data_IF_220182710091
#
_entry.id   IF_220182710091
#
_cell.length_a   1.000
_cell.length_b   1.000
_cell.length_c   1.000
_cell.angle_alpha   90.00
_cell.angle_beta   90.00
_cell.angle_gamma   90.00
#
_symmetry.space_group_name_H-M   'P 1'
#
loop_
_entity.id
_entity.type
_entity.pdbx_description
1 polymer ?
#
# COMPACT_ATOMS: atom_id res chain seq x y z
N UNK A 1 -9.48 -0.77 -26.76
CA UNK A 1 -10.33 -0.49 -25.75
C UNK A 1 -9.83 -1.36 -24.62
N UNK A 2 -9.32 -0.92 -23.31
CA UNK A 2 -8.35 -2.08 -22.98
C UNK A 2 -9.08 -3.04 -22.07
N UNK A 3 -9.23 -4.35 -22.60
CA UNK A 3 -9.44 -5.38 -21.37
C UNK A 3 -8.76 -5.90 -20.49
N UNK A 4 -7.58 -5.24 -20.15
CA UNK A 4 -6.85 -5.19 -18.85
C UNK A 4 -7.47 -4.28 -17.66
N UNK A 5 -8.12 -3.19 -18.17
CA UNK A 5 -8.45 -2.43 -17.21
C UNK A 5 -9.88 -2.63 -16.97
N UNK A 6 -10.72 -3.39 -17.52
CA UNK A 6 -12.42 -3.38 -16.98
C UNK A 6 -11.65 -4.85 -15.65
N UNK A 7 -11.09 -5.57 -16.08
CA UNK A 7 -10.74 -6.84 -15.11
C UNK A 7 -10.33 -6.35 -13.55
N UNK A 8 -9.62 -4.90 -13.54
CA UNK A 8 -9.04 -4.56 -12.26
C UNK A 8 -10.53 -4.47 -11.26
N UNK A 9 -11.45 -3.15 -12.61
CA UNK A 9 -12.49 -2.67 -11.31
C UNK A 9 -13.55 -3.54 -11.47
N UNK A 10 -13.33 -4.94 -11.59
CA UNK A 10 -14.69 -5.81 -11.22
C UNK A 10 -14.23 -6.49 -9.90
N UNK A 11 -12.58 -6.72 -10.33
CA UNK A 11 -11.61 -7.28 -8.35
C UNK A 11 -12.27 -6.50 -7.42
N UNK A 12 -11.70 -5.50 -7.43
CA UNK A 12 -12.11 -4.73 -6.02
C UNK A 12 -13.27 -4.50 -5.75
N UNK A 13 -14.32 -4.44 -6.55
CA UNK A 13 -15.91 -4.85 -6.26
C UNK A 13 -15.84 -6.03 -5.16
N UNK A 14 -15.63 -7.12 -6.04
CA UNK A 14 -15.61 -8.16 -5.60
C UNK A 14 -15.03 -8.51 -4.07
N UNK A 15 -14.07 -8.07 -3.58
CA UNK A 15 -12.81 -7.72 -2.35
C UNK A 15 -13.37 -7.44 -1.26
N UNK A 16 -14.06 -5.90 -1.72
CA UNK A 16 -14.82 -4.94 -0.83
C UNK A 16 -16.01 -5.79 -0.26
N UNK A 17 -16.84 -6.72 -0.99
CA UNK A 17 -18.17 -7.40 -0.31
C UNK A 17 -17.61 -8.47 0.23
N UNK A 18 -16.47 -9.18 -0.18
CA UNK A 18 -15.95 -10.39 1.09
C UNK A 18 -15.79 -9.61 2.64
N UNK A 19 -14.68 -8.38 2.32
CA UNK A 19 -14.73 -8.12 3.81
C UNK A 19 -15.91 -7.38 4.36
N UNK A 20 -16.95 -6.70 3.70
CA UNK A 20 -18.25 -6.42 4.07
C UNK A 20 -19.06 -7.78 4.10
N UNK A 21 -19.25 -8.66 3.56
CA UNK A 21 -19.64 -10.00 4.21
C UNK A 21 -18.91 -10.56 5.31
N UNK A 22 -17.74 -10.75 5.96
CA UNK A 22 -16.99 -10.97 6.63
C UNK A 22 -17.86 -10.26 8.26
N UNK A 23 -17.75 -8.65 7.98
CA UNK A 23 -17.81 -8.35 8.96
C UNK A 23 -19.87 -8.22 9.74
N UNK A 24 -20.73 -8.45 8.33
CA UNK A 24 -21.81 -8.43 8.38
C UNK A 24 -21.85 -10.01 8.86
N UNK A 25 -21.19 -11.18 8.38
CA UNK A 25 -21.43 -12.53 9.33
C UNK A 25 -20.96 -12.43 10.82
N UNK A 26 -19.58 -12.29 11.38
CA UNK A 26 -19.25 -11.57 12.68
C UNK A 26 -20.54 -11.34 13.55
N UNK A 27 -21.11 -9.74 12.81
CA UNK A 27 -22.30 -9.37 13.36
C UNK A 27 -24.01 -10.15 13.43
N UNK A 28 -23.75 -11.00 12.54
CA UNK A 28 -25.10 -11.96 12.55
C UNK A 28 -24.92 -12.97 13.42
N UNK A 29 -23.22 -13.61 13.55
CA UNK A 29 -22.72 -14.55 14.52
C UNK A 29 -22.92 -14.26 15.96
N UNK A 30 -22.26 -13.15 16.14
CA UNK A 30 -22.83 -11.98 17.27
C UNK A 30 -24.52 -11.98 18.12
N UNK A 31 -24.63 -11.50 16.90
CA UNK A 31 -26.37 -11.43 17.34
C UNK A 31 -27.02 -13.06 17.58
N UNK A 32 -26.92 -13.78 16.68
CA UNK A 32 -26.72 -15.45 17.19
C UNK A 32 -26.95 -15.57 18.40
N UNK A 33 -25.66 -16.09 18.66
CA UNK A 33 -24.67 -16.26 19.93
C UNK A 33 -25.73 -15.76 21.39
N UNK A 34 -25.37 -14.59 21.12
CA UNK A 34 -26.42 -13.86 22.06
C UNK A 34 -27.62 -14.02 22.42
N UNK A 35 -28.76 -14.14 21.03
CA UNK A 35 -30.23 -14.64 20.92
C UNK A 35 -30.19 -15.74 22.00
N UNK A 36 -29.35 -16.97 21.63
CA UNK A 36 -29.10 -18.40 21.68
C UNK A 36 -28.79 -18.27 23.40
N UNK A 37 -27.98 -17.51 23.82
CA UNK A 37 -27.33 -17.48 25.17
C UNK A 37 -28.98 -16.93 25.78
N UNK A 38 -29.71 -15.58 25.63
CA UNK A 38 -30.68 -15.15 25.84
C UNK A 38 -31.46 -16.30 26.26
N UNK A 39 -32.02 -17.12 25.44
CA UNK A 39 -33.05 -17.81 25.23
C UNK A 39 -32.85 -19.36 26.23
N UNK A 40 -31.77 -19.39 26.11
CA UNK A 40 -30.77 -20.81 26.65
C UNK A 40 -30.67 -20.18 28.16
N UNK A 41 -30.66 -19.46 28.70
CA UNK A 41 -30.42 -18.81 30.15
C UNK A 41 -31.54 -18.34 30.61
N UNK A 42 -32.38 -17.45 29.82
CA UNK A 42 -33.67 -17.01 30.10
C UNK A 42 -34.57 -17.74 31.27
N UNK A 43 -34.38 -19.30 31.42
CA UNK A 43 -35.04 -20.06 32.94
C UNK A 43 -33.76 -20.35 33.77
N UNK A 44 -32.30 -20.12 33.43
CA UNK A 44 -31.59 -20.51 34.47
C UNK A 44 -30.87 -19.28 35.08
N UNK A 45 -31.08 -18.41 34.74
CA UNK A 45 -30.65 -16.46 35.13
C UNK A 45 -31.26 -16.25 36.58
N UNK A 46 -32.65 -16.60 36.85
CA UNK A 46 -33.61 -16.56 37.73
C UNK A 46 -32.58 -16.70 39.10
N UNK A 47 -32.13 -17.71 38.88
CA UNK A 47 -31.84 -18.67 40.31
C UNK A 47 -29.66 -18.64 40.65
N UNK A 48 -29.29 -17.79 39.50
CA UNK A 48 -27.99 -17.45 39.90
C UNK A 48 -27.33 -16.46 38.75
N UNK A 49 -27.31 -15.19 38.97
CA UNK A 49 -26.15 -13.95 38.67
C UNK A 49 -25.35 -13.94 38.38
N UNK A 50 -24.45 -14.94 38.62
CA UNK A 50 -22.81 -15.29 38.49
C UNK A 50 -22.93 -15.89 37.11
N UNK A 51 -23.95 -16.58 37.05
CA UNK A 51 -24.03 -17.66 35.43
C UNK A 51 -23.51 -16.50 34.22
N UNK A 52 -24.32 -15.52 34.73
CA UNK A 52 -24.56 -14.43 33.29
C UNK A 52 -22.79 -13.79 33.20
N UNK A 53 -22.70 -13.46 34.63
CA UNK A 53 -20.82 -12.71 34.40
C UNK A 53 -20.18 -13.41 34.05
N UNK A 54 -20.08 -15.15 34.45
CA UNK A 54 -19.76 -16.19 33.73
C UNK A 54 -19.31 -16.52 32.05
N UNK A 55 -20.58 -15.98 31.42
CA UNK A 55 -20.61 -15.94 30.57
C UNK A 55 -20.05 -14.78 29.39
N UNK A 56 -20.39 -13.74 30.14
CA UNK A 56 -19.65 -12.07 29.55
C UNK A 56 -18.11 -12.37 29.53
N UNK A 57 -17.46 -13.34 30.72
CA UNK A 57 -16.16 -13.28 30.67
C UNK A 57 -15.77 -14.07 30.03
N UNK A 58 -16.50 -15.22 29.30
CA UNK A 58 -15.93 -16.11 28.52
C UNK A 58 -16.25 -15.00 26.99
N UNK A 59 -17.13 -14.52 26.76
CA UNK A 59 -17.19 -13.93 25.34
C UNK A 59 -15.66 -12.66 25.16
N UNK A 60 -15.92 -12.12 26.55
CA UNK A 60 -14.95 -11.21 26.64
C UNK A 60 -13.65 -11.63 25.92
N UNK A 61 -13.25 -12.72 26.76
CA UNK A 61 -11.85 -13.61 26.36
C UNK A 61 -11.78 -14.08 24.67
N UNK A 62 -12.75 -14.50 24.29
CA UNK A 62 -12.95 -14.89 23.02
C UNK A 62 -12.70 -13.45 22.07
N UNK A 63 -13.43 -12.72 22.06
CA UNK A 63 -12.95 -11.38 21.86
C UNK A 63 -11.63 -10.74 21.62
N UNK A 64 -10.69 -10.84 23.08
CA UNK A 64 -9.42 -10.63 23.49
C UNK A 64 -8.53 -11.45 22.41
N UNK A 65 -8.84 -12.65 22.08
CA UNK A 65 -8.37 -13.74 21.41
C UNK A 65 -7.96 -13.29 20.13
N UNK A 66 -9.41 -13.48 19.81
CA UNK A 66 -9.25 -12.56 18.70
C UNK A 66 -8.87 -11.33 18.14
N UNK A 67 -8.56 -10.29 18.78
CA UNK A 67 -8.04 -9.36 18.43
C UNK A 67 -6.96 -9.09 18.48
N UNK A 68 -5.68 -9.78 19.37
CA UNK A 68 -4.78 -10.37 19.38
C UNK A 68 -4.18 -10.54 18.36
N UNK A 69 -4.99 -11.83 17.68
CA UNK A 69 -4.83 -12.47 16.64
C UNK A 69 -4.77 -11.89 15.47
N UNK A 70 -5.71 -11.13 15.22
CA UNK A 70 -6.31 -10.19 14.27
C UNK A 70 -5.20 -8.78 14.43
N UNK A 71 -4.68 -8.20 15.29
CA UNK A 71 -3.99 -7.58 15.13
C UNK A 71 -2.64 -7.69 14.95
N UNK A 72 -1.86 -9.16 15.62
CA UNK A 72 -0.65 -9.48 15.17
C UNK A 72 -0.42 -9.86 13.91
N UNK A 73 -1.45 -10.13 13.04
CA UNK A 73 -1.47 -11.25 11.85
C UNK A 73 -1.53 -9.39 10.74
N UNK A 74 -2.26 -8.43 10.77
CA UNK A 74 -2.73 -7.23 10.14
C UNK A 74 -1.94 -6.48 10.49
N UNK A 75 -1.68 -5.80 11.65
CA UNK A 75 -1.08 -4.59 12.13
C UNK A 75 0.62 -4.85 12.23
N UNK A 76 1.39 -5.87 12.18
CA UNK A 76 2.39 -6.32 12.52
C UNK A 76 3.24 -6.12 10.72
N UNK A 77 2.50 -6.46 9.55
CA UNK A 77 3.32 -6.27 8.27
C UNK A 77 2.83 -4.62 7.85
N UNK A 78 1.91 -3.97 8.02
CA UNK A 78 1.95 -2.45 7.82
C UNK A 78 2.81 -1.70 9.01
N UNK A 79 3.32 -2.45 10.24
CA UNK A 79 4.15 -0.98 10.76
C UNK A 79 5.81 -1.19 9.70
N UNK A 80 5.91 -2.30 9.08
CA UNK A 80 6.84 -3.01 8.60
C UNK A 80 7.31 -2.06 7.55
N UNK A 81 6.17 -2.24 6.83
CA UNK A 81 5.99 -1.24 5.33
C UNK A 81 5.62 0.24 5.61
N UNK A 82 5.49 0.54 6.23
CA UNK A 82 5.89 2.10 6.84
C UNK A 82 7.21 2.49 7.03
N UNK A 83 8.12 1.55 8.07
CA UNK A 83 9.48 2.07 8.24
C UNK A 83 10.00 1.73 6.80
N UNK A 84 10.11 0.86 6.31
CA UNK A 84 10.53 0.66 4.88
C UNK A 84 10.11 1.91 3.80
N UNK A 85 8.97 2.39 3.80
CA UNK A 85 8.32 3.72 2.98
C UNK A 85 9.46 4.96 3.71
N UNK A 86 9.12 5.08 4.96
CA UNK A 86 9.94 5.92 5.74
C UNK A 86 11.28 6.00 5.03
N UNK A 87 12.20 4.78 4.93
CA UNK A 87 13.56 5.00 4.56
C UNK A 87 13.81 5.37 3.03
N UNK A 88 12.20 4.99 2.19
CA UNK A 88 12.54 5.13 0.46
C UNK A 88 11.90 6.94 0.66
N UNK A 89 10.79 7.49 1.57
CA UNK A 89 11.19 8.95 1.61
C UNK A 89 12.53 9.48 1.94
N UNK A 90 13.58 9.22 2.63
CA UNK A 90 14.28 9.86 3.16
C UNK A 90 15.11 9.48 2.05
N UNK A 91 15.01 9.22 1.06
CA UNK A 91 16.14 9.31 -0.17
C UNK A 91 16.25 8.41 -1.44
N UNK A 92 16.48 7.27 -0.33
CA UNK A 92 16.84 5.79 -0.59
C UNK A 92 15.87 5.03 -1.80
N UNK A 93 15.58 5.79 -2.62
CA UNK A 93 14.97 4.99 -3.96
C UNK A 93 15.74 3.89 -4.71
N UNK A 94 16.32 3.36 -4.05
CA UNK A 94 16.29 2.06 -4.62
C UNK A 94 16.13 1.14 -3.64
N UNK A 95 15.31 1.08 -2.33
CA UNK A 95 14.64 0.11 -1.64
C UNK A 95 13.63 -0.02 -2.00
N UNK A 96 13.00 -1.06 -1.96
CA UNK A 96 11.79 -2.28 -2.19
C UNK A 96 10.78 -2.18 -1.34
N UNK A 97 9.69 -2.58 -1.11
CA UNK A 97 8.84 -2.86 -0.32
C UNK A 97 9.07 -4.40 -0.15
N UNK A 98 9.34 -5.28 1.25
CA UNK A 98 8.69 -6.27 1.25
C UNK A 98 7.95 -7.20 1.74
N UNK A 99 7.43 -8.30 1.45
CA UNK A 99 6.28 -8.59 2.50
C UNK A 99 6.43 -10.26 2.08
N UNK A 100 6.14 -11.18 3.83
CA UNK A 100 6.06 -12.15 3.36
C UNK A 100 5.72 -13.42 2.52
N UNK A 101 5.80 -14.59 2.00
CA UNK A 101 5.32 -15.43 1.34
C UNK A 101 3.96 -15.84 2.44
N UNK A 102 4.09 -15.41 3.79
CA UNK A 102 2.83 -16.11 4.55
C UNK A 102 1.82 -14.85 4.55
N UNK A 103 2.24 -13.86 4.48
CA UNK A 103 1.01 -12.48 4.54
C UNK A 103 0.05 -11.98 3.72
N UNK A 104 -0.98 -11.67 4.10
CA UNK A 104 -2.34 -11.62 3.53
C UNK A 104 -2.29 -11.56 1.53
N UNK A 105 -2.52 -12.20 0.78
CA UNK A 105 -2.46 -11.89 -0.85
C UNK A 105 -2.88 -10.61 -1.47
N UNK A 106 -3.55 -9.87 -0.51
CA UNK A 106 -3.76 -8.44 -0.58
C UNK A 106 -3.00 -7.39 -0.80
N UNK A 107 -2.75 -7.62 0.71
CA UNK A 107 -1.61 -6.97 1.27
C UNK A 107 -0.08 -6.81 0.10
N UNK A 108 0.30 -8.22 -0.62
CA UNK A 108 1.35 -8.79 -1.63
C UNK A 108 1.05 -8.12 -2.47
N UNK A 109 -0.18 -8.23 -3.07
CA UNK A 109 -1.34 -7.31 -4.53
C UNK A 109 -0.50 -5.99 -4.34
N UNK A 110 -1.08 -5.11 -3.39
CA UNK A 110 -0.91 -3.81 -2.83
C UNK A 110 0.44 -3.71 -3.19
N UNK A 111 1.41 -3.79 -2.22
CA UNK A 111 3.07 -3.72 -2.12
C UNK A 111 3.83 -3.87 -3.31
N UNK A 112 3.78 -4.91 -4.47
CA UNK A 112 4.02 -5.27 -5.95
C UNK A 112 3.15 -4.01 -6.40
N UNK A 113 2.08 -3.18 -6.59
CA UNK A 113 2.08 -2.16 -7.39
C UNK A 113 2.18 -0.94 -6.66
N UNK A 114 3.02 -1.07 -5.39
CA UNK A 114 3.67 -0.33 -4.79
C UNK A 114 4.95 0.27 -5.03
N UNK A 115 5.66 -1.39 -5.23
CA UNK A 115 7.27 -1.28 -5.96
C UNK A 115 7.23 -0.52 -7.27
N UNK A 116 6.55 -1.16 -8.38
CA UNK A 116 5.96 -1.02 -9.46
C UNK A 116 5.89 0.40 -9.76
N UNK A 117 5.18 1.46 -8.92
CA UNK A 117 4.97 2.97 -8.83
C UNK A 117 6.40 3.63 -8.43
N UNK A 118 7.35 2.81 -7.65
CA UNK A 118 8.91 3.51 -6.80
C UNK A 118 9.83 3.27 -8.25
N UNK A 119 9.23 1.94 -8.74
CA UNK A 119 10.46 1.89 -10.15
C UNK A 119 10.14 3.25 -11.35
N UNK A 120 9.04 3.45 -11.18
CA UNK A 120 8.78 4.84 -12.16
C UNK A 120 8.97 5.61 -11.44
N UNK A 121 9.15 5.74 -10.16
CA UNK A 121 9.92 7.07 -9.70
C UNK A 121 11.18 7.05 -9.49
N UNK A 122 11.72 6.16 -10.03
CA UNK A 122 13.17 6.06 -9.51
C UNK A 122 13.46 6.33 -11.17
N UNK A 123 13.01 5.82 -12.00
CA UNK A 123 13.81 6.22 -13.47
C UNK A 123 13.43 7.65 -13.59
N UNK A 124 12.37 8.48 -13.36
CA UNK A 124 12.27 9.94 -13.24
C UNK A 124 13.09 10.74 -12.57
N UNK A 125 13.51 10.03 -11.17
CA UNK A 125 14.16 10.63 -10.45
C UNK A 125 15.77 10.61 -11.27
N UNK A 126 15.90 9.42 -11.91
CA UNK A 126 17.40 9.82 -12.43
C UNK A 126 17.51 10.25 -13.67
N UNK A 127 16.53 10.29 -14.84
CA UNK A 127 16.10 11.23 -15.96
C UNK A 127 16.74 12.73 -15.88
N UNK A 128 16.13 13.29 -14.60
CA UNK A 128 16.19 14.54 -13.84
C UNK A 128 17.23 14.92 -13.27
N UNK A 129 18.13 14.26 -12.49
CA UNK A 129 19.82 14.16 -12.04
C UNK A 129 20.50 14.59 -13.67
N UNK A 130 20.38 13.37 -14.50
CA UNK A 130 20.76 13.17 -15.82
C UNK A 130 20.27 15.00 -16.61
N UNK A 131 19.67 15.31 -16.58
CA UNK A 131 18.77 16.62 -17.21
C UNK A 131 19.86 18.12 -16.31
N UNK A 132 19.65 17.63 -14.84
CA UNK A 132 20.42 18.57 -13.98
C UNK A 132 22.08 18.95 -14.81
N UNK A 133 22.78 17.55 -14.62
CA UNK A 133 23.77 17.52 -15.25
C UNK A 133 24.38 18.21 -16.53
N UNK A 134 23.46 17.96 -17.48
CA UNK A 134 23.53 18.59 -18.32
C UNK A 134 23.10 20.09 -18.79
N UNK A 135 22.10 20.49 -18.04
CA UNK A 135 22.10 21.70 -18.02
C UNK A 135 22.93 22.61 -17.04
N UNK A 136 23.84 22.32 -16.42
CA UNK A 136 24.78 22.60 -15.51
C UNK A 136 26.18 22.88 -16.81
N UNK A 137 26.31 21.31 -17.78
CA UNK A 137 27.39 21.69 -18.69
C UNK A 137 26.97 22.96 -19.41
N UNK A 138 25.53 22.82 -20.07
CA UNK A 138 25.38 24.28 -20.75
C UNK A 138 25.25 25.95 -20.15
N UNK A 139 25.11 25.63 -19.17
CA UNK A 139 25.49 26.96 -18.15
C UNK A 139 26.66 27.29 -18.02
N UNK A 140 27.69 26.26 -17.89
CA UNK A 140 29.51 26.64 -18.34
C UNK A 140 29.45 27.05 -19.35
N UNK A 141 29.22 26.09 -20.18
CA UNK A 141 29.51 26.79 -21.83
C UNK A 141 28.96 28.54 -22.07
N UNK A 142 28.16 28.74 -21.47
CA UNK A 142 27.40 29.82 -21.98
C UNK A 142 28.59 31.37 -20.28
N UNK A 143 28.80 30.28 -19.59
CA UNK A 143 29.62 31.32 -18.95
C UNK A 143 31.03 31.44 -18.81
N UNK A 144 31.32 30.48 -20.19
CA UNK A 144 32.71 30.98 -20.55
C UNK A 144 32.81 31.59 -21.65
N UNK A 145 33.93 32.67 -21.88
CA UNK A 145 34.27 33.84 -22.69
C UNK A 145 34.47 33.03 -23.69
N UNK A 146 34.35 33.30 -24.91
CA UNK A 146 35.15 32.37 -26.11
C UNK A 146 34.41 31.14 -26.76
N UNK A 147 33.35 30.84 -26.01
CA UNK A 147 32.55 29.32 -26.77
C UNK A 147 32.08 29.72 -27.48
N UNK A 148 31.84 28.99 -28.84
CA UNK A 148 31.68 29.10 -30.43
C UNK A 148 29.85 29.02 -29.74
N UNK A 149 29.34 29.78 -30.99
CA UNK A 149 27.90 29.67 -31.22
C UNK A 149 27.30 28.12 -31.67
N UNK A 150 28.10 27.65 -32.51
CA UNK A 150 28.20 26.06 -33.11
C UNK A 150 28.03 25.11 -31.71
N UNK A 151 29.47 25.04 -30.67
CA UNK A 151 29.30 24.44 -29.34
C UNK A 151 27.98 24.31 -28.89
N UNK A 152 27.59 25.40 -28.33
CA UNK A 152 26.11 25.89 -28.10
C UNK A 152 24.81 25.52 -28.48
N UNK A 153 24.90 25.61 -29.65
CA UNK A 153 23.85 25.17 -30.62
C UNK A 153 24.10 23.62 -30.63
N UNK A 154 24.85 22.72 -30.72
CA UNK A 154 25.12 21.10 -30.40
C UNK A 154 24.72 20.59 -28.76
N UNK A 155 25.10 21.86 -28.09
CA UNK A 155 24.58 21.22 -26.75
C UNK A 155 22.97 21.52 -26.10
N UNK A 156 22.69 22.37 -27.02
CA UNK A 156 21.07 22.52 -26.80
C UNK A 156 20.43 21.23 -27.62
N UNK A 157 20.81 21.00 -28.99
CA UNK A 157 20.31 20.17 -29.69
C UNK A 157 20.20 18.81 -29.13
N UNK A 158 21.15 18.19 -28.24
CA UNK A 158 21.51 17.64 -27.38
C UNK A 158 20.29 17.43 -26.28
N UNK A 159 20.53 18.20 -25.67
CA UNK A 159 19.22 18.23 -24.32
C UNK A 159 18.30 18.22 -25.05
N UNK A 160 17.70 18.75 -26.11
CA UNK A 160 16.27 18.52 -26.57
C UNK A 160 15.75 17.44 -27.04
N UNK A 161 17.20 16.55 -28.32
CA UNK A 161 16.63 15.62 -28.43
C UNK A 161 16.55 14.22 -27.24
N UNK A 162 17.28 14.57 -26.17
CA UNK A 162 17.14 13.71 -24.85
C UNK A 162 15.62 13.65 -24.07
N UNK A 163 15.47 14.77 -23.91
CA UNK A 163 14.18 14.93 -23.66
C UNK A 163 13.08 14.64 -24.21
N UNK A 164 12.79 14.80 -26.02
CA UNK A 164 12.00 13.85 -26.95
C UNK A 164 11.89 12.78 -26.88
N UNK A 165 12.85 11.98 -26.60
CA UNK A 165 13.21 10.51 -26.67
C UNK A 165 12.75 10.45 -25.19
N UNK A 166 12.59 11.03 -23.89
CA UNK A 166 12.19 10.49 -22.94
C UNK A 166 10.59 10.24 -23.10
N UNK A 167 9.91 11.47 -23.55
CA UNK A 167 8.44 11.60 -23.82
C UNK A 167 8.05 10.20 -24.30
N UNK A 168 8.71 10.33 -25.79
CA UNK A 168 8.44 9.21 -26.32
C UNK A 168 8.10 7.31 -25.80
N UNK A 169 8.75 7.39 -24.29
CA UNK A 169 8.74 5.96 -23.79
C UNK A 169 7.61 6.19 -22.85
N UNK A 170 6.92 7.18 -22.93
CA UNK A 170 5.55 6.91 -22.09
C UNK A 170 4.30 6.19 -22.58
#
# INVERSE_FOLDING_TARGET
>A
MDKKKVRTKYFSLKELRLSIAHMVLWSLLTVAFFTYMTIELGEVVEHNPLYIVAVFLGYAVIVVLLTMIFSHRFLGPFERLKMELRVILGGNYQKRLNIRGRDDIYLRSFVMEVNKLLDHFEKKHLFCKDLDSELKVLKFLIDREGTSKEELVEAVIALHDKIVLEEERK
#
